data_IF_269682489607
#
_entry.id   IF_269682489607
#
_cell.length_a   1.000
_cell.length_b   1.000
_cell.length_c   1.000
_cell.angle_alpha   90.00
_cell.angle_beta   90.00
_cell.angle_gamma   90.00
#
_symmetry.space_group_name_H-M   'P 1'
#
loop_
_entity.id
_entity.type
_entity.pdbx_description
1 polymer ?
#
# COMPACT_ATOMS: atom_id res chain seq x y z
N UNK A 1 -20.07 -12.24 -24.73
CA UNK A 1 -19.50 -10.79 -23.85
C UNK A 1 -18.41 -10.73 -23.78
N UNK A 2 -17.35 -9.30 -24.10
CA UNK A 2 -16.34 -8.81 -23.50
C UNK A 2 -16.33 -8.95 -21.62
N UNK A 3 -15.08 -9.72 -21.28
CA UNK A 3 -15.38 -9.26 -19.69
C UNK A 3 -14.15 -7.86 -19.67
N UNK A 4 -14.37 -7.49 -18.89
CA UNK A 4 -14.02 -5.91 -18.59
C UNK A 4 -12.71 -6.51 -18.11
N UNK A 5 -11.91 -5.47 -17.44
CA UNK A 5 -10.50 -5.56 -16.98
C UNK A 5 -10.37 -4.81 -16.13
N UNK A 6 -9.69 -5.57 -14.86
CA UNK A 6 -9.16 -4.51 -13.26
C UNK A 6 -7.81 -4.30 -13.98
N UNK A 7 -7.87 -3.04 -13.29
CA UNK A 7 -6.92 -1.40 -13.16
C UNK A 7 -6.38 -1.21 -11.79
N UNK A 8 -5.25 -1.95 -11.53
CA UNK A 8 -4.83 -1.78 -9.61
C UNK A 8 -4.06 -0.53 -9.92
N UNK A 9 -4.89 0.50 -9.45
CA UNK A 9 -4.19 1.77 -9.10
C UNK A 9 -3.62 2.39 -7.32
N UNK A 10 -2.55 2.53 -7.47
CA UNK A 10 -1.92 3.63 -6.25
C UNK A 10 -2.42 4.47 -5.82
N UNK A 11 -2.63 5.05 -5.10
CA UNK A 11 -3.69 6.30 -4.97
C UNK A 11 -2.27 7.53 -4.08
N UNK A 12 -1.28 6.88 -4.23
CA UNK A 12 -0.47 7.83 -3.13
C UNK A 12 -0.66 7.83 -1.78
N UNK A 13 0.25 8.62 -0.98
CA UNK A 13 0.26 8.69 0.48
C UNK A 13 -1.19 9.59 1.28
N UNK A 14 -1.35 10.07 -0.05
CA UNK A 14 -3.32 10.97 0.60
C UNK A 14 -3.26 12.52 -0.06
N UNK A 15 -1.79 12.91 -0.42
CA UNK A 15 -1.81 14.12 -1.00
C UNK A 15 -2.15 13.46 -2.77
N UNK A 16 -3.07 14.19 -3.79
CA UNK A 16 -3.67 14.34 -5.25
C UNK A 16 -2.42 14.54 -5.85
N UNK A 17 -1.81 15.64 -5.57
CA UNK A 17 -0.43 15.84 -6.46
C UNK A 17 0.70 14.95 -6.15
N UNK A 18 0.57 13.91 -5.46
CA UNK A 18 1.82 12.57 -5.64
C UNK A 18 0.73 11.31 -6.45
N UNK A 19 -0.32 11.33 -6.80
CA UNK A 19 -1.39 10.67 -8.08
C UNK A 19 0.13 11.03 -9.35
N UNK A 20 0.18 9.58 -10.08
CA UNK A 20 0.66 9.48 -11.29
C UNK A 20 -0.17 9.86 -12.04
N UNK A 21 0.27 10.61 -13.23
CA UNK A 21 -0.10 11.25 -14.69
C UNK A 21 -1.66 9.79 -14.83
N UNK A 22 -0.67 8.53 -14.98
CA UNK A 22 -1.79 7.37 -15.64
C UNK A 22 -2.57 6.96 -14.84
N UNK A 23 -2.45 6.71 -13.62
CA UNK A 23 -3.29 6.82 -12.11
C UNK A 23 -4.79 8.09 -12.50
N UNK A 24 -4.17 9.22 -12.72
CA UNK A 24 -5.04 10.02 -12.49
C UNK A 24 -6.15 9.89 -13.81
N UNK A 25 -5.51 9.53 -14.85
CA UNK A 25 -6.19 9.33 -16.49
C UNK A 25 -7.24 7.91 -16.12
N UNK A 26 -6.91 6.99 -15.50
CA UNK A 26 -7.52 5.80 -15.81
C UNK A 26 -8.65 6.47 -14.28
N UNK A 27 -8.83 6.46 -13.41
CA UNK A 27 -9.68 7.40 -12.26
C UNK A 27 -10.78 7.71 -13.35
N UNK A 28 -10.42 8.49 -14.09
CA UNK A 28 -11.09 9.69 -14.55
C UNK A 28 -12.07 8.89 -15.89
N UNK A 29 -11.41 7.73 -16.36
CA UNK A 29 -12.26 7.14 -17.29
C UNK A 29 -12.44 5.45 -16.94
N UNK A 30 -12.45 5.33 -15.63
CA UNK A 30 -13.13 4.32 -14.70
C UNK A 30 -14.99 4.35 -14.70
N UNK A 31 -15.71 2.61 -14.68
CA UNK A 31 -16.55 2.74 -14.87
C UNK A 31 -17.20 2.88 -13.45
N UNK A 32 -16.19 2.08 -12.37
CA UNK A 32 -16.78 1.95 -11.13
C UNK A 32 -15.16 1.50 -10.73
N UNK A 33 -15.00 1.99 -9.32
CA UNK A 33 -13.86 2.08 -8.37
C UNK A 33 -13.98 1.27 -6.93
N UNK A 34 -13.40 0.28 -6.71
CA UNK A 34 -13.05 -0.13 -5.66
C UNK A 34 -11.98 0.33 -4.80
N UNK A 35 -12.19 0.92 -3.55
CA UNK A 35 -11.47 1.71 -2.48
C UNK A 35 -11.13 1.70 -1.05
N UNK A 36 -10.22 1.18 -0.58
CA UNK A 36 -9.73 0.57 0.42
C UNK A 36 -9.87 2.11 1.63
N UNK A 37 -9.73 2.02 3.18
CA UNK A 37 -9.80 3.27 3.95
C UNK A 37 -8.65 3.68 4.21
N UNK A 38 -7.38 3.27 3.36
CA UNK A 38 -6.06 4.66 3.48
C UNK A 38 -5.90 5.46 2.05
N UNK A 39 -7.40 5.56 1.24
CA UNK A 39 -7.54 6.39 0.65
C UNK A 39 -7.93 7.46 0.50
N UNK A 40 -7.16 8.88 0.47
CA UNK A 40 -7.43 9.96 1.16
C UNK A 40 -8.72 10.39 -0.18
N UNK A 41 -9.69 11.37 1.25
CA UNK A 41 -10.77 12.06 0.44
C UNK A 41 -10.41 13.08 -0.59
N UNK A 42 -9.33 13.58 -0.64
CA UNK A 42 -9.30 14.41 -1.78
C UNK A 42 -8.87 13.87 -3.27
N UNK A 43 -8.72 12.66 -2.83
CA UNK A 43 -8.33 11.96 -4.25
C UNK A 43 -9.43 11.00 -4.64
N UNK A 44 -10.17 10.66 -3.63
CA UNK A 44 -11.63 10.25 -3.81
C UNK A 44 -12.49 11.20 -5.06
N UNK A 45 -12.32 12.71 -4.39
CA UNK A 45 -12.87 13.44 -5.41
C UNK A 45 -12.46 14.19 -6.93
N UNK A 46 -11.48 13.83 -7.20
CA UNK A 46 -10.38 13.67 -8.44
C UNK A 46 -11.93 12.24 -9.32
N UNK A 47 -12.34 11.51 -8.83
CA UNK A 47 -13.14 10.42 -9.36
C UNK A 47 -14.71 11.15 -9.88
N UNK A 48 -14.78 11.04 -10.87
CA UNK A 48 -15.59 12.03 -11.95
C UNK A 48 -17.07 11.41 -11.00
N UNK A 49 -18.36 12.10 -10.82
CA UNK A 49 -19.69 11.63 -10.24
C UNK A 49 -20.29 10.66 -11.05
N UNK A 50 -20.15 10.51 -12.00
CA UNK A 50 -20.47 9.38 -12.54
C UNK A 50 -20.45 7.83 -12.63
N UNK A 51 -18.89 8.02 -12.01
CA UNK A 51 -18.51 6.54 -11.82
C UNK A 51 -19.21 5.99 -10.33
N UNK A 52 -19.09 5.12 -10.83
CA UNK A 52 -19.76 4.23 -9.15
C UNK A 52 -18.32 4.03 -8.39
N UNK A 53 -18.66 4.43 -7.17
CA UNK A 53 -17.44 3.84 -5.64
C UNK A 53 -17.74 3.53 -4.93
N UNK A 54 -17.33 2.16 -4.64
CA UNK A 54 -17.45 1.35 -3.56
C UNK A 54 -16.28 1.24 -2.38
N UNK A 55 -16.69 1.60 -1.45
CA UNK A 55 -15.75 1.45 -0.31
C UNK A 55 -15.60 -0.08 0.26
N UNK A 56 -14.49 -0.56 -0.24
CA UNK A 56 -13.95 -2.34 0.45
C UNK A 56 -13.17 -2.30 1.59
N UNK A 57 -13.38 -1.28 2.57
CA UNK A 57 -12.03 -0.98 3.27
C UNK A 57 -12.23 -0.77 4.56
N UNK A 58 -11.18 -1.97 5.41
CA UNK A 58 -11.75 -2.55 6.97
C UNK A 58 -11.52 -1.41 8.06
N UNK A 59 -13.17 -1.09 8.59
CA UNK A 59 -13.29 -0.30 9.77
C UNK A 59 -13.08 -1.46 10.86
N UNK A 60 -12.16 -0.76 11.82
CA UNK A 60 -11.65 -0.93 13.05
C UNK A 60 -12.95 -2.11 14.03
N UNK A 61 -14.08 -1.61 14.30
CA UNK A 61 -15.49 -1.77 14.71
C UNK A 61 -16.40 -3.16 14.10
N UNK A 62 -16.33 -3.04 12.89
CA UNK A 62 -17.43 -3.59 12.19
C UNK A 62 -16.68 -4.57 10.85
N UNK A 63 -17.28 -5.86 10.63
CA UNK A 63 -16.76 -7.11 9.95
C UNK A 63 -16.57 -6.36 8.91
N UNK A 64 -15.22 -6.37 8.40
CA UNK A 64 -14.39 -5.92 6.77
C UNK A 64 -14.94 -6.99 6.27
N UNK A 65 -14.97 -6.37 5.20
CA UNK A 65 -14.80 -7.55 3.90
C UNK A 65 -13.82 -8.19 4.41
N UNK A 66 -13.58 -9.69 4.09
CA UNK A 66 -12.45 -10.45 4.17
C UNK A 66 -12.12 -10.27 2.71
N UNK A 67 -10.96 -10.60 2.64
CA UNK A 67 -9.97 -10.68 1.66
C UNK A 67 -10.72 -11.41 0.08
N UNK A 68 -11.57 -12.55 0.53
CA UNK A 68 -12.18 -13.25 0.23
C UNK A 68 -13.80 -12.23 -0.70
N UNK A 69 -14.29 -11.65 0.07
CA UNK A 69 -15.68 -10.89 -0.45
C UNK A 69 -15.32 -9.72 -1.46
N UNK A 70 -14.17 -9.53 -1.40
CA UNK A 70 -13.23 -8.28 -2.23
C UNK A 70 -13.13 -9.36 -3.70
N UNK A 71 -12.18 -10.06 -3.45
CA UNK A 71 -12.04 -10.99 -4.44
C UNK A 71 -13.51 -11.24 -5.53
N UNK A 72 -14.15 -11.73 -4.51
CA UNK A 72 -15.68 -11.78 -5.68
C UNK A 72 -16.14 -10.34 -5.89
N UNK A 73 -16.32 -9.80 -5.32
CA UNK A 73 -16.88 -8.15 -5.98
C UNK A 73 -16.12 -7.94 -6.89
N UNK A 74 -14.47 -8.29 -7.09
CA UNK A 74 -13.86 -7.95 -8.30
C UNK A 74 -14.24 -8.57 -9.56
N UNK A 75 -14.77 -9.96 -9.49
CA UNK A 75 -15.24 -10.56 -10.31
C UNK A 75 -16.27 -10.84 -11.09
N UNK A 76 -17.47 -9.85 -9.95
CA UNK A 76 -19.06 -9.52 -10.16
C UNK A 76 -18.68 -8.47 -11.00
N UNK A 77 -17.81 -7.60 -10.61
CA UNK A 77 -18.14 -6.15 -11.35
C UNK A 77 -17.26 -6.43 -12.80
N UNK A 78 -15.88 -6.52 -12.93
CA UNK A 78 -15.91 -7.26 -14.40
C UNK A 78 -17.01 -7.98 -15.52
N UNK A 79 -17.79 -8.58 -14.85
CA UNK A 79 -18.90 -8.89 -15.73
C UNK A 79 -20.07 -7.40 -16.06
N UNK A 80 -20.13 -6.97 -15.28
CA UNK A 80 -20.91 -5.62 -15.68
C UNK A 80 -19.80 -4.14 -15.90
N UNK A 81 -18.95 -4.02 -16.17
CA UNK A 81 -17.79 -3.12 -16.20
C UNK A 81 -16.64 -3.27 -17.12
N UNK A 82 -16.70 -2.49 -18.09
CA UNK A 82 -15.59 -2.38 -19.07
C UNK A 82 -14.12 -2.03 -18.50
N UNK A 83 -14.41 -1.19 -17.40
CA UNK A 83 -12.97 -0.39 -16.80
C UNK A 83 -13.17 -0.71 -15.24
N UNK A 84 -12.71 -1.55 -14.56
CA UNK A 84 -13.03 -1.79 -12.96
C UNK A 84 -11.78 -1.03 -12.41
N UNK A 85 -11.23 -0.34 -11.69
CA UNK A 85 -10.29 0.67 -10.54
C UNK A 85 -9.94 -0.20 -9.65
N UNK A 86 -9.21 -1.18 -9.36
CA UNK A 86 -8.90 -1.02 -7.70
C UNK A 86 -8.19 -0.18 -7.04
N UNK A 87 -8.54 0.82 -6.64
CA UNK A 87 -7.49 1.77 -5.75
C UNK A 87 -6.97 1.78 -4.39
N UNK A 88 -5.82 1.51 -4.33
CA UNK A 88 -5.36 1.15 -2.92
C UNK A 88 -4.03 2.23 -2.33
N UNK A 89 -4.31 2.88 -1.35
CA UNK A 89 -3.45 3.66 -0.47
C UNK A 89 -2.03 3.36 -1.20
N UNK A 90 -1.75 4.26 -1.21
CA UNK A 90 0.12 4.22 -1.38
C UNK A 90 0.63 3.61 -2.96
N UNK A 91 1.22 2.76 -2.62
CA UNK A 91 2.01 2.12 -3.57
C UNK A 91 1.07 0.24 -3.70
N UNK A 92 0.56 -0.15 -4.73
CA UNK A 92 -0.04 -1.16 -4.84
C UNK A 92 0.90 -2.44 -4.69
N UNK A 93 2.15 -2.30 -4.69
CA UNK A 93 3.17 -3.36 -4.94
C UNK A 93 3.61 -3.88 -3.25
N UNK A 94 3.49 -2.50 -2.59
CA UNK A 94 3.86 -2.46 -1.45
C UNK A 94 3.73 -2.88 -0.12
N UNK A 95 3.36 -4.06 0.51
CA UNK A 95 1.85 -3.83 1.97
C UNK A 95 1.24 -4.38 1.29
N UNK A 96 -0.26 -3.78 0.04
CA UNK A 96 -0.87 -3.61 -0.42
C UNK A 96 -1.93 -5.68 -0.47
N UNK A 97 -1.43 -6.81 -0.26
CA UNK A 97 -1.79 -7.89 -0.67
C UNK A 97 -2.32 -8.08 -2.15
N UNK A 98 -1.56 -7.40 -2.80
CA UNK A 98 -1.94 -7.95 -4.41
C UNK A 98 -1.79 -8.77 -5.03
N UNK A 99 -1.08 -9.92 -4.28
CA UNK A 99 -0.99 -10.99 -5.00
C UNK A 99 -2.37 -11.72 -4.48
N UNK A 100 -2.94 -11.34 -3.29
CA UNK A 100 -4.27 -12.28 -3.15
C UNK A 100 -5.07 -11.99 -4.34
N UNK A 101 -5.55 -10.70 -5.02
CA UNK A 101 -6.42 -10.38 -5.68
C UNK A 101 -5.96 -10.70 -6.97
N UNK A 102 -4.63 -10.61 -7.64
CA UNK A 102 -3.93 -11.24 -8.30
C UNK A 102 -4.67 -12.58 -8.96
N UNK A 103 -3.68 -13.74 -8.17
CA UNK A 103 -4.66 -14.75 -8.22
C UNK A 103 -5.69 -15.28 -8.55
N UNK A 104 -6.97 -14.63 -7.94
CA UNK A 104 -8.50 -14.86 -8.45
C UNK A 104 -8.67 -14.00 -9.79
N UNK A 105 -8.09 -12.99 -10.36
CA UNK A 105 -7.74 -13.01 -11.08
C UNK A 105 -7.75 -13.54 -13.16
N UNK A 106 -6.05 -14.14 -12.35
CA UNK A 106 -5.23 -15.27 -13.15
C UNK A 106 -6.22 -16.13 -13.48
N UNK A 107 -6.46 -16.83 -12.37
CA UNK A 107 -7.25 -18.25 -12.65
C UNK A 107 -8.68 -17.94 -13.13
N UNK A 108 -9.22 -16.94 -12.66
CA UNK A 108 -10.64 -16.18 -13.68
C UNK A 108 -10.33 -16.03 -15.54
N UNK A 109 -9.13 -15.74 -15.82
CA UNK A 109 -8.24 -15.63 -17.22
C UNK A 109 -9.00 -13.97 -17.26
N UNK A 110 -9.28 -13.07 -16.18
CA UNK A 110 -9.34 -12.14 -16.11
C UNK A 110 -8.33 -11.19 -16.72
N UNK A 111 -8.38 -9.99 -17.98
CA UNK A 111 -6.95 -9.22 -17.93
C UNK A 111 -6.89 -8.23 -16.96
N UNK A 112 -5.86 -7.89 -16.49
CA UNK A 112 -5.48 -6.98 -15.45
C UNK A 112 -4.39 -6.04 -15.46
N UNK A 113 -4.00 -4.98 -15.46
CA UNK A 113 -3.19 -4.24 -15.29
C UNK A 113 -2.59 -3.62 -13.99
N UNK A 114 -1.70 -3.60 -13.54
CA UNK A 114 -0.67 -2.84 -12.25
C UNK A 114 -0.15 -1.22 -12.26
N UNK A 115 -0.97 -0.28 -11.77
CA UNK A 115 -0.11 1.15 -11.87
C UNK A 115 0.71 1.19 -10.75
N UNK A 116 1.92 1.37 -10.58
CA UNK A 116 2.69 2.24 -9.83
C UNK A 116 2.15 3.48 -9.21
N UNK A 117 2.11 3.51 -7.49
CA UNK A 117 2.09 4.62 -7.04
C UNK A 117 3.18 5.30 -5.93
N UNK A 118 2.96 6.02 -5.42
CA UNK A 118 3.67 6.84 -4.63
C UNK A 118 3.91 6.27 -3.84
N UNK A 119 4.73 5.48 -3.05
CA UNK A 119 4.61 4.64 -1.84
C UNK A 119 4.94 5.57 -0.89
N UNK A 120 4.05 5.69 0.76
CA UNK A 120 4.01 6.24 1.92
C UNK A 120 5.84 6.81 2.24
N UNK A 121 6.69 5.94 2.03
CA UNK A 121 8.60 5.48 2.68
C UNK A 121 8.43 6.97 1.47
N UNK A 122 8.37 7.08 0.56
CA UNK A 122 8.79 8.36 -0.55
C UNK A 122 8.12 9.30 -0.08
N UNK A 123 6.88 9.39 -0.26
CA UNK A 123 5.94 10.60 0.61
C UNK A 123 6.43 11.14 1.73
N UNK A 124 6.36 10.27 2.77
CA UNK A 124 7.28 10.83 4.10
C UNK A 124 8.58 11.37 3.85
N UNK A 125 9.48 10.55 3.01
CA UNK A 125 10.40 11.55 3.03
C UNK A 125 10.53 12.74 2.20
N UNK A 126 9.68 13.17 1.49
CA UNK A 126 9.77 13.98 0.77
C UNK A 126 8.96 14.90 1.42
N UNK A 127 7.70 14.34 2.57
CA UNK A 127 7.96 15.37 3.43
C UNK A 127 8.30 16.01 4.31
N UNK A 128 9.50 15.35 4.65
CA UNK A 128 10.41 15.89 5.39
C UNK A 128 11.76 16.36 5.01
N UNK A 129 11.72 16.47 3.88
CA UNK A 129 13.43 17.01 3.14
C UNK A 129 14.37 15.61 3.62
N UNK A 130 13.98 14.84 4.03
CA UNK A 130 15.47 13.80 4.28
C UNK A 130 15.48 12.53 3.11
N UNK A 131 16.68 12.37 2.55
CA UNK A 131 17.23 11.57 1.84
C UNK A 131 17.28 10.01 2.26
N UNK A 132 16.41 9.14 1.60
CA UNK A 132 16.37 8.01 2.09
C UNK A 132 17.71 7.04 1.63
N UNK A 133 18.52 7.55 0.95
CA UNK A 133 20.02 7.33 0.77
C UNK A 133 21.15 8.18 1.11
N UNK A 134 22.41 8.01 0.73
CA UNK A 134 23.00 9.00 0.84
C UNK A 134 24.51 8.24 0.83
N UNK A 135 25.65 9.07 0.29
CA UNK A 135 26.81 8.40 -0.10
C UNK A 135 27.90 8.56 1.56
N UNK A 136 26.76 9.45 2.70
CA UNK A 136 27.72 9.16 3.86
C UNK A 136 26.57 8.20 5.03
N UNK A 137 26.30 7.58 4.29
CA UNK A 137 25.06 7.25 5.10
C UNK A 137 25.06 5.51 4.76
N UNK A 138 25.01 4.36 4.91
CA UNK A 138 24.81 3.47 4.36
C UNK A 138 24.32 3.12 2.85
N UNK A 139 24.63 2.56 2.45
CA UNK A 139 23.88 2.03 0.51
C UNK A 139 22.73 1.58 0.37
N UNK A 140 22.06 0.84 1.94
CA UNK A 140 21.36 0.08 1.97
C UNK A 140 20.15 0.38 2.78
N UNK A 141 18.75 0.38 2.09
CA UNK A 141 17.37 0.85 2.30
C UNK A 141 16.65 -0.45 2.51
N UNK A 142 16.20 -1.09 4.22
CA UNK A 142 15.28 -2.14 4.23
C UNK A 142 14.04 -1.37 4.52
N UNK A 143 13.27 -2.21 3.59
CA UNK A 143 11.96 -2.31 4.10
C UNK A 143 11.52 -3.07 4.49
N UNK A 144 10.62 -2.97 5.51
CA UNK A 144 10.12 -4.12 6.38
C UNK A 144 9.02 -3.96 7.57
N UNK A 145 8.39 -4.82 7.97
CA UNK A 145 6.73 -4.53 9.04
C UNK A 145 7.42 -5.61 10.27
N UNK A 146 7.06 -5.29 11.29
CA UNK A 146 6.90 -5.92 12.56
C UNK A 146 5.71 -6.36 12.88
N UNK A 147 5.88 -7.88 13.16
CA UNK A 147 4.81 -8.85 13.90
C UNK A 147 4.17 -8.41 14.92
N UNK A 148 2.95 -8.64 14.92
CA UNK A 148 3.00 -8.40 16.44
C UNK A 148 3.21 -8.93 17.96
N UNK A 149 4.07 -10.22 17.69
CA UNK A 149 4.39 -11.30 18.73
C UNK A 149 6.22 -10.88 18.41
N UNK A 150 6.60 -9.75 19.40
CA UNK A 150 8.22 -10.21 19.63
C UNK A 150 8.93 -10.76 18.65
N UNK A 151 8.97 -10.36 17.66
CA UNK A 151 9.69 -11.19 16.73
C UNK A 151 11.09 -10.50 16.70
N UNK A 152 11.89 -10.58 17.98
CA UNK A 152 12.96 -10.58 17.34
C UNK A 152 14.13 -11.21 16.93
N UNK A 153 14.07 -11.75 16.28
CA UNK A 153 14.85 -12.56 14.92
C UNK A 153 14.93 -11.40 13.82
N UNK A 154 13.48 -10.57 13.34
CA UNK A 154 13.17 -9.63 12.65
C UNK A 154 14.22 -8.24 13.42
N UNK A 155 14.15 -8.19 14.85
CA UNK A 155 14.24 -7.02 15.16
C UNK A 155 16.04 -7.25 15.25
N UNK A 156 16.52 -8.19 15.65
CA UNK A 156 18.10 -8.29 15.48
C UNK A 156 18.54 -8.13 13.80
N UNK A 157 17.79 -8.61 13.09
CA UNK A 157 18.24 -8.11 11.73
C UNK A 157 18.30 -6.63 11.24
N UNK A 158 17.09 -6.16 11.63
CA UNK A 158 16.43 -4.79 11.61
C UNK A 158 18.11 -3.86 12.45
N UNK A 159 18.30 -4.21 13.90
CA UNK A 159 19.94 -3.94 13.96
C UNK A 159 21.30 -4.39 13.19
N UNK A 160 20.84 -5.10 13.29
CA UNK A 160 22.35 -5.41 11.87
C UNK A 160 22.45 -4.84 10.54
N UNK A 161 21.26 -4.28 10.32
CA UNK A 161 21.21 -3.24 9.37
C UNK A 161 21.86 -1.63 9.43
N UNK A 162 21.32 -1.29 11.07
CA UNK A 162 21.09 -0.30 11.26
C UNK A 162 22.90 -0.50 12.07
N UNK A 163 23.49 -1.13 12.51
CA UNK A 163 24.73 -1.09 12.48
C UNK A 163 25.52 -0.99 11.18
N UNK A 164 25.31 -0.96 10.37
CA UNK A 164 25.71 -0.75 8.75
C UNK A 164 25.66 0.30 8.25
N UNK A 165 24.52 1.43 9.75
CA UNK A 165 24.40 2.90 8.55
C UNK A 165 23.56 2.76 7.41
N UNK A 166 22.55 1.52 7.53
CA UNK A 166 21.86 1.54 7.00
C UNK A 166 20.43 2.18 6.63
N UNK A 167 19.63 2.66 6.32
CA UNK A 167 18.51 3.44 6.25
C UNK A 167 17.09 2.39 6.69
N UNK A 168 16.19 2.31 7.56
CA UNK A 168 15.26 1.20 7.91
C UNK A 168 14.26 2.17 7.75
N UNK A 169 12.76 1.25 6.91
CA UNK A 169 12.03 1.75 6.91
C UNK A 169 10.79 0.51 7.41
N UNK A 170 10.11 1.01 8.47
CA UNK A 170 9.08 -0.11 9.23
C UNK A 170 7.29 0.54 9.01
N UNK A 171 6.89 -0.84 8.13
CA UNK A 171 5.83 -0.14 8.01
C UNK A 171 4.85 -1.09 8.85
N UNK A 172 3.47 -0.35 9.12
CA UNK A 172 2.52 -0.90 9.93
C UNK A 172 3.05 -0.62 11.24
N UNK A 173 3.60 0.33 11.71
CA UNK A 173 4.41 0.26 13.27
C UNK A 173 2.55 0.32 14.27
N UNK A 174 1.65 0.71 14.37
CA UNK A 174 0.56 1.64 15.05
C UNK A 174 0.02 1.27 15.82
N UNK A 175 -0.16 -0.25 15.88
CA UNK A 175 -0.76 -1.08 17.08
C UNK A 175 -0.35 -1.88 17.63
N UNK A 176 1.44 -2.19 17.41
CA UNK A 176 2.15 -3.24 17.37
C UNK A 176 3.49 -2.02 17.72
N UNK A 177 3.93 -0.89 17.21
CA UNK A 177 4.90 -0.15 17.46
C UNK A 177 5.32 -0.17 18.92
N UNK A 178 4.60 -0.11 19.71
CA UNK A 178 4.84 0.02 20.97
C UNK A 178 5.66 -0.69 21.57
N UNK A 179 5.93 -2.12 20.97
CA UNK A 179 7.16 -2.53 21.53
C UNK A 179 8.63 -2.79 20.29
N UNK A 180 8.15 -2.19 19.04
CA UNK A 180 9.32 -2.27 17.98
C UNK A 180 10.83 -1.45 18.64
N UNK A 181 10.42 -0.26 19.49
CA UNK A 181 11.49 0.26 19.84
C UNK A 181 12.26 -0.16 21.25
N UNK A 182 11.47 -0.49 22.24
CA UNK A 182 12.18 -1.68 23.22
C UNK A 182 12.57 -2.78 22.87
N UNK A 183 12.31 -3.36 21.86
CA UNK A 183 12.73 -4.67 21.40
C UNK A 183 13.75 -5.00 20.48
N UNK A 184 14.24 -3.27 19.95
CA UNK A 184 15.49 -3.25 19.23
C UNK A 184 16.13 -2.92 19.99
N UNK A 185 16.30 -2.04 21.22
CA UNK A 185 16.91 -1.69 22.23
C UNK A 185 17.51 -3.06 23.11
N UNK A 186 16.90 -4.00 23.05
CA UNK A 186 16.89 -5.40 23.58
C UNK A 186 17.58 -5.87 23.21
N UNK A 187 17.69 -6.07 21.33
CA UNK A 187 18.89 -6.73 20.81
C UNK A 187 19.57 -5.69 20.44
N UNK A 188 20.37 -4.79 21.41
CA UNK A 188 21.18 -4.22 21.01
C UNK A 188 21.51 -3.12 20.17
N UNK A 189 20.20 -2.30 19.28
CA UNK A 189 20.66 -1.01 18.58
C UNK A 189 20.64 -0.28 19.71
N UNK A 190 21.76 1.44 18.94
CA UNK A 190 21.72 2.62 19.36
C UNK A 190 20.83 3.20 19.76
N UNK A 191 20.52 3.70 21.01
CA UNK A 191 19.19 4.90 21.48
C UNK A 191 19.47 6.05 20.92
N UNK A 192 20.85 6.01 20.15
CA UNK A 192 21.40 7.34 19.76
C UNK A 192 21.10 7.57 18.39
N UNK A 193 20.72 6.31 17.86
CA UNK A 193 20.67 6.46 16.24
C UNK A 193 19.36 7.54 15.76
N UNK A 194 19.90 8.75 14.99
CA UNK A 194 18.80 9.32 14.59
C UNK A 194 17.29 9.00 14.18
#
# INVERSE_FOLDING_TARGET
>A
MMLGKVIFVGAGPGNPELLTLEAYRVLREADVVLYDALVGPEVLDLIPSRTQKIYVGKRATNHSHKQKEINELLLEMVTHHECVVRLKGGDTLIYARLTDELTVLQEAGIPYQVLAGVTTLSGTAAALGVPLTSRDCGSELLITTVSTYSDLETCRAVTTFLKRGSGIAIYMPTFRGQHVLPNLLEVGADPELP
#
